data_IF_303229571769
#
_entry.id   IF_303229571769
#
_cell.length_a   1.000
_cell.length_b   1.000
_cell.length_c   1.000
_cell.angle_alpha   90.00
_cell.angle_beta   90.00
_cell.angle_gamma   90.00
#
_symmetry.space_group_name_H-M   'P 1'
#
loop_
_entity.id
_entity.type
_entity.pdbx_description
1 polymer ?
#
# COMPACT_ATOMS: atom_id res chain seq x y z
N UNK A 1 -8.33 23.24 11.00
CA UNK A 1 -7.07 22.31 10.89
C UNK A 1 -6.73 22.23 9.18
N UNK A 2 -5.78 22.51 8.30
CA UNK A 2 -5.90 22.80 7.32
C UNK A 2 -4.74 21.54 6.99
N UNK A 3 -5.24 20.81 6.21
CA UNK A 3 -4.52 19.83 5.57
C UNK A 3 -4.10 19.77 4.06
N UNK A 4 -2.59 19.92 3.88
CA UNK A 4 -1.94 19.89 3.00
C UNK A 4 -1.85 18.65 2.13
N UNK A 5 -2.18 18.59 0.90
CA UNK A 5 -2.05 16.68 0.43
C UNK A 5 -0.92 17.32 -0.84
N UNK A 6 0.06 16.37 0.17
CA UNK A 6 0.87 15.83 -0.99
C UNK A 6 0.65 14.16 -1.58
N UNK A 7 1.35 14.46 -3.05
CA UNK A 7 1.02 12.64 -3.21
C UNK A 7 2.92 12.18 -3.00
N UNK A 8 2.86 11.30 -2.29
CA UNK A 8 3.71 9.83 -1.84
C UNK A 8 3.89 9.07 -2.61
N UNK A 9 5.32 8.62 -2.74
CA UNK A 9 5.27 7.25 -2.91
C UNK A 9 5.79 6.29 -1.85
N UNK A 10 5.79 5.52 -0.99
CA UNK A 10 5.99 4.53 -0.33
C UNK A 10 6.20 3.04 -1.38
N UNK A 11 7.66 2.86 -0.98
CA UNK A 11 8.00 1.07 -1.55
C UNK A 11 8.42 0.30 -0.27
N UNK A 12 6.96 -0.70 -0.44
CA UNK A 12 6.77 -1.60 0.50
C UNK A 12 7.68 -2.31 -0.06
N UNK A 13 8.30 -3.75 0.83
CA UNK A 13 8.83 -4.54 0.29
C UNK A 13 7.73 -5.57 0.38
N UNK A 14 7.71 -6.48 -0.44
CA UNK A 14 6.91 -7.41 -1.01
C UNK A 14 7.35 -8.70 0.46
N UNK A 15 6.09 -8.96 1.08
CA UNK A 15 5.97 -9.78 2.27
C UNK A 15 7.15 -11.36 2.28
N UNK A 16 7.51 -11.77 3.44
CA UNK A 16 8.51 -12.58 3.04
C UNK A 16 8.04 -13.67 2.56
N UNK A 17 6.78 -14.32 3.27
CA UNK A 17 6.17 -15.58 2.28
C UNK A 17 5.61 -15.05 0.77
N UNK A 18 6.87 -16.06 0.34
CA UNK A 18 6.30 -16.51 -1.36
C UNK A 18 5.07 -16.58 -2.13
N UNK A 19 3.83 -16.50 -1.04
CA UNK A 19 2.66 -16.81 -1.77
C UNK A 19 1.35 -15.79 -0.73
N UNK A 20 1.96 -14.42 -0.75
CA UNK A 20 1.13 -13.80 -0.45
C UNK A 20 0.25 -13.24 -1.35
N UNK A 21 -1.06 -13.95 -1.10
CA UNK A 21 -2.54 -13.46 -1.85
C UNK A 21 -3.15 -12.11 -1.56
N UNK A 22 -2.68 -12.11 -0.47
CA UNK A 22 -3.39 -10.94 0.00
C UNK A 22 -2.68 -9.92 0.89
N UNK A 23 -2.67 -8.83 0.59
CA UNK A 23 -2.24 -7.64 1.43
C UNK A 23 -2.85 -6.90 2.33
N UNK A 24 -2.02 -6.32 3.29
CA UNK A 24 -3.00 -5.10 4.12
C UNK A 24 -2.37 -3.83 4.25
N UNK A 25 -2.83 -2.63 4.28
CA UNK A 25 -2.06 -1.65 4.25
C UNK A 25 -2.34 -1.10 5.82
N UNK A 26 -1.16 -0.40 6.51
CA UNK A 26 -1.56 0.09 7.90
C UNK A 26 -0.58 1.42 7.62
N UNK A 27 -1.62 2.70 8.02
CA UNK A 27 -0.94 3.70 8.49
C UNK A 27 -0.58 3.68 9.79
N UNK A 28 0.47 4.59 10.02
CA UNK A 28 1.22 4.27 11.41
C UNK A 28 1.10 5.68 12.25
N UNK A 29 1.24 7.15 11.47
CA UNK A 29 1.73 8.03 11.97
C UNK A 29 0.96 9.19 10.63
N UNK A 30 -0.73 9.16 10.50
CA UNK A 30 -0.96 9.68 9.99
C UNK A 30 -2.18 9.71 9.09
N UNK A 31 -3.78 10.46 8.56
CA UNK A 31 -3.96 9.64 7.98
C UNK A 31 -3.59 10.33 6.06
N UNK A 32 -4.13 9.01 5.46
CA UNK A 32 -3.62 8.96 3.90
C UNK A 32 -5.16 8.13 3.27
N UNK A 33 -4.83 9.53 2.23
CA UNK A 33 -5.41 8.94 0.75
C UNK A 33 -4.92 7.83 -0.40
N UNK A 34 -4.75 6.60 -0.05
CA UNK A 34 -4.55 5.24 -0.82
C UNK A 34 -4.56 5.17 -2.08
N UNK A 35 -4.75 5.63 -3.21
CA UNK A 35 -4.89 5.96 -4.84
C UNK A 35 -4.99 4.67 -5.39
N UNK A 36 -3.69 3.91 -5.63
CA UNK A 36 -3.33 2.85 -5.76
C UNK A 36 -1.89 2.08 -5.64
N UNK A 37 -2.33 1.10 -5.64
CA UNK A 37 -0.67 0.07 -5.67
C UNK A 37 -0.38 0.06 -7.08
N UNK A 38 1.16 -0.48 -7.13
CA UNK A 38 1.65 -1.36 -8.44
C UNK A 38 2.40 -2.64 -7.78
N UNK A 39 2.16 -3.47 -8.60
CA UNK A 39 2.67 -3.97 -8.10
C UNK A 39 3.57 -4.65 -8.67
N UNK A 40 4.81 -5.37 -8.37
CA UNK A 40 5.74 -5.90 -9.52
C UNK A 40 6.36 -7.47 -9.34
N UNK A 41 5.56 -7.82 -10.71
CA UNK A 41 6.34 -8.90 -10.72
C UNK A 41 7.94 -9.69 -10.74
N UNK A 42 8.15 -10.87 -10.78
CA UNK A 42 9.86 -11.32 -11.11
C UNK A 42 9.90 -11.25 -11.68
N UNK A 43 8.55 -11.67 -12.86
CA UNK A 43 9.00 -11.65 -14.50
C UNK A 43 9.14 -10.77 -15.43
N UNK A 44 9.58 -9.25 -14.49
CA UNK A 44 9.23 -7.99 -15.04
C UNK A 44 7.72 -7.40 -15.62
N UNK A 45 6.75 -8.30 -14.79
CA UNK A 45 5.58 -7.60 -15.07
C UNK A 45 5.00 -6.78 -14.00
N UNK A 46 4.12 -5.71 -14.23
CA UNK A 46 3.53 -4.86 -13.25
C UNK A 46 2.20 -4.73 -13.58
N UNK A 47 1.44 -4.24 -11.88
CA UNK A 47 -0.32 -4.35 -12.25
C UNK A 47 -0.08 -3.42 -11.24
N UNK A 48 -0.87 -2.30 -11.75
CA UNK A 48 -1.68 -0.90 -10.77
C UNK A 48 -3.28 -2.15 -10.67
N UNK A 49 -3.15 -1.92 -9.03
CA UNK A 49 -5.00 -2.03 -8.41
C UNK A 49 -5.07 -0.47 -8.04
N UNK A 50 -6.15 -0.23 -8.87
CA UNK A 50 -6.60 0.73 -7.88
C UNK A 50 -7.17 0.36 -6.31
N UNK A 51 -7.02 1.06 -5.78
CA UNK A 51 -7.57 1.29 -4.19
C UNK A 51 -8.68 2.19 -3.67
N UNK A 52 -8.05 3.65 -3.77
CA UNK A 52 -8.77 4.62 -3.61
C UNK A 52 -9.66 4.79 -2.36
N UNK A 53 -9.14 4.62 -1.52
CA UNK A 53 -9.26 4.33 0.33
C UNK A 53 -8.78 5.58 1.16
N UNK A 54 -9.63 5.69 1.81
CA UNK A 54 -8.87 6.25 2.57
C UNK A 54 -8.75 5.72 4.07
N UNK A 55 -7.30 5.80 4.26
CA UNK A 55 -6.96 5.44 5.84
C UNK A 55 -6.90 6.05 7.01
N UNK A 56 -7.62 6.31 8.23
CA UNK A 56 -7.45 6.71 9.44
C UNK A 56 -5.74 6.79 9.96
N UNK A 57 -5.16 7.27 10.91
CA UNK A 57 -4.31 6.93 11.88
C UNK A 57 -4.32 5.71 12.09
N UNK A 58 -3.26 4.57 12.61
CA UNK A 58 -3.55 3.50 13.36
C UNK A 58 -4.45 2.76 13.05
N UNK A 59 -4.99 2.74 11.55
CA UNK A 59 -6.05 2.01 10.81
C UNK A 59 -5.54 0.91 9.88
N UNK A 60 -5.83 -0.21 9.82
CA UNK A 60 -5.38 -0.94 8.29
C UNK A 60 -6.16 -1.35 7.74
N UNK A 61 -6.31 -0.98 6.68
CA UNK A 61 -7.11 -1.76 5.06
C UNK A 61 -7.61 -2.85 5.64
N UNK A 62 -9.09 -3.69 4.76
CA UNK A 62 -9.06 -4.92 4.82
C UNK A 62 -7.99 -5.39 3.93
N UNK A 63 -7.86 -6.80 4.08
CA UNK A 63 -7.02 -7.55 2.89
C UNK A 63 -7.08 -7.66 1.50
N UNK A 64 -6.50 -6.78 1.20
CA UNK A 64 -6.59 -6.25 -0.11
C UNK A 64 -6.27 -7.47 -1.09
N UNK A 65 -7.14 -8.40 -1.69
CA UNK A 65 -7.20 -9.45 -2.42
C UNK A 65 -5.84 -9.01 -3.37
N UNK A 66 -4.62 -9.63 -4.16
CA UNK A 66 -4.20 -9.60 -5.10
C UNK A 66 -4.54 -10.77 -6.06
N UNK A 67 -5.42 -10.36 -6.82
CA UNK A 67 -6.29 -10.98 -7.82
C UNK A 67 -5.98 -11.37 -8.67
N UNK A 68 -5.08 -12.29 -9.19
CA UNK A 68 -4.63 -13.03 -10.55
C UNK A 68 -3.63 -14.40 -10.58
N UNK A 69 -4.00 -15.37 -11.77
CA UNK A 69 -3.13 -16.73 -11.63
C UNK A 69 -1.75 -16.34 -11.20
N UNK A 70 -1.43 -14.79 -12.01
CA UNK A 70 0.69 -15.36 -11.87
C UNK A 70 0.83 -13.85 -10.89
N UNK A 71 -0.10 -13.59 -9.36
CA UNK A 71 0.41 -12.79 -8.50
C UNK A 71 0.74 -13.33 -7.39
N UNK A 72 0.25 -14.40 -6.82
CA UNK A 72 0.14 -15.13 -5.67
C UNK A 72 1.67 -15.61 -5.36
N UNK A 73 2.68 -15.80 -6.58
CA UNK A 73 4.12 -16.61 -6.65
C UNK A 73 5.12 -15.57 -6.31
N UNK A 74 4.94 -14.17 -7.93
CA UNK A 74 5.83 -13.88 -7.91
C UNK A 74 6.24 -11.86 -7.76
N UNK A 75 5.18 -11.63 -6.94
CA UNK A 75 5.29 -10.70 -6.47
C UNK A 75 6.81 -10.27 -5.35
N UNK A 76 7.26 -8.89 -6.02
CA UNK A 76 9.20 -8.83 -5.46
C UNK A 76 9.05 -7.50 -4.83
N UNK A 77 8.22 -6.61 -5.41
CA UNK A 77 8.01 -4.94 -5.18
C UNK A 77 6.67 -4.04 -4.61
N UNK A 78 6.35 -4.14 -4.12
CA UNK A 78 4.98 -3.32 -4.19
C UNK A 78 5.21 -1.73 -4.10
N UNK A 79 5.04 -0.79 -4.74
CA UNK A 79 4.84 0.56 -4.95
C UNK A 79 3.34 1.09 -4.43
N UNK A 80 3.05 1.55 -3.18
CA UNK A 80 2.07 2.53 -2.95
C UNK A 80 2.17 3.91 -3.11
N UNK A 81 0.94 4.27 -4.28
CA UNK A 81 0.53 6.01 -4.67
C UNK A 81 -0.27 6.37 -2.98
N UNK A 82 0.04 7.18 -3.00
CA UNK A 82 -1.31 7.91 -1.51
C UNK A 82 -0.88 9.33 -1.50
N UNK A 83 -2.13 9.94 -1.27
CA UNK A 83 -2.26 11.38 -0.57
C UNK A 83 -1.56 11.33 0.91
N UNK A 84 -0.84 12.22 1.27
CA UNK A 84 -0.78 12.05 3.03
C UNK A 84 -1.55 13.43 3.49
N UNK A 85 -2.01 13.33 4.55
CA UNK A 85 -2.49 14.46 4.54
C UNK A 85 -1.69 14.54 6.07
N UNK A 86 -0.78 16.02 6.31
CA UNK A 86 -0.60 16.64 7.34
C UNK A 86 -1.12 16.77 8.47
N UNK A 87 -1.21 16.30 9.59
CA UNK A 87 -1.53 16.52 10.85
C UNK A 87 -0.30 16.91 11.65
N UNK A 88 -0.19 17.48 12.98
CA UNK A 88 0.84 17.64 14.42
C UNK A 88 1.83 15.99 14.33
N UNK A 89 1.45 15.25 13.70
CA UNK A 89 1.85 13.71 14.20
C UNK A 89 3.01 13.86 13.18
N UNK A 90 3.30 14.21 11.59
CA UNK A 90 4.03 14.21 10.83
C UNK A 90 4.18 13.44 9.41
N UNK A 91 4.57 13.19 8.70
CA UNK A 91 4.37 12.29 7.74
C UNK A 91 3.81 10.78 7.80
N UNK A 92 2.72 10.50 7.65
CA UNK A 92 2.20 9.13 7.27
C UNK A 92 3.06 8.43 6.92
N UNK A 93 3.15 7.16 7.37
CA UNK A 93 3.98 5.69 7.16
C UNK A 93 3.11 4.81 6.95
N UNK A 94 2.93 4.41 5.78
CA UNK A 94 2.27 2.93 5.59
C UNK A 94 3.54 1.73 5.41
N UNK A 95 2.92 0.92 6.08
CA UNK A 95 3.41 -0.38 6.75
C UNK A 95 2.50 -1.57 5.58
N UNK A 96 2.61 -2.65 4.74
CA UNK A 96 2.62 -3.50 4.11
C UNK A 96 2.70 -4.94 5.38
N UNK A 97 1.24 -5.99 5.11
CA UNK A 97 1.67 -6.62 5.70
C UNK A 97 0.76 -8.16 4.68
N UNK A 98 1.44 -9.27 5.18
CA UNK A 98 1.36 -10.04 4.11
C UNK A 98 0.95 -11.77 4.84
N UNK A 99 -0.54 -12.40 4.10
CA UNK A 99 -0.34 -14.11 4.63
C UNK A 99 -0.49 -14.88 3.51
#
# INVERSE_FOLDING_TARGET
>A
MTLYPGTDIAFLKAPDRERSRDLRLCATRGHVHVLWLDVFLRNGGHRTVPVNLRLPRDHCTSWIKLRGRALGRDVHRISVHYDSFHDHSGHAVLRAEGQ
#
